data_IF_009627473717
#
_entry.id   IF_009627473717
#
_cell.length_a   1.000
_cell.length_b   1.000
_cell.length_c   1.000
_cell.angle_alpha   90.00
_cell.angle_beta   90.00
_cell.angle_gamma   90.00
#
_symmetry.space_group_name_H-M   'P 1'
#
loop_
_entity.id
_entity.type
_entity.pdbx_description
1 polymer ?
#
# COMPACT_ATOMS: atom_id res chain seq x y z
N UNK A 1 35.20 -15.92 -4.16
CA UNK A 1 34.17 -15.39 -5.90
C UNK A 1 33.36 -13.88 -5.39
N UNK A 2 33.49 -12.71 -5.68
CA UNK A 2 32.17 -11.54 -5.44
C UNK A 2 31.41 -12.08 -5.91
N UNK A 3 30.19 -12.32 -5.45
CA UNK A 3 28.81 -12.44 -5.64
C UNK A 3 28.64 -10.67 -6.54
N UNK A 4 28.43 -10.58 -8.13
CA UNK A 4 28.42 -9.46 -8.37
C UNK A 4 26.82 -9.12 -8.67
N UNK A 5 26.57 -8.22 -8.36
CA UNK A 5 25.30 -7.38 -7.68
C UNK A 5 24.40 -7.93 -9.00
N UNK A 6 23.43 -8.82 -8.72
CA UNK A 6 22.20 -8.68 -9.18
C UNK A 6 20.98 -7.83 -8.78
N UNK A 7 21.44 -6.33 -8.55
CA UNK A 7 20.77 -5.16 -8.35
C UNK A 7 19.91 -4.86 -10.23
N UNK A 8 19.76 -5.80 -10.40
CA UNK A 8 18.30 -5.22 -11.27
C UNK A 8 17.15 -5.79 -10.78
N UNK A 9 16.69 -4.81 -9.63
CA UNK A 9 15.57 -5.28 -9.51
C UNK A 9 14.59 -4.55 -10.25
N UNK A 10 13.90 -5.64 -11.37
CA UNK A 10 12.46 -4.90 -12.16
C UNK A 10 11.29 -4.00 -11.41
N UNK A 11 11.37 -4.19 -9.97
CA UNK A 11 10.64 -3.55 -9.47
C UNK A 11 10.52 -2.18 -9.44
N UNK A 12 11.47 -1.51 -9.60
CA UNK A 12 11.50 -0.37 -9.42
C UNK A 12 11.69 0.88 -10.88
N UNK A 13 10.71 0.01 -11.79
CA UNK A 13 10.03 0.85 -12.82
C UNK A 13 8.82 0.47 -13.53
N UNK A 14 8.18 -0.66 -12.49
CA UNK A 14 6.42 -1.20 -12.76
C UNK A 14 5.60 -0.48 -12.08
N UNK A 15 4.93 0.21 -12.70
CA UNK A 15 3.73 1.42 -11.90
C UNK A 15 2.36 -0.03 -11.80
N UNK A 16 2.66 -1.00 -12.72
CA UNK A 16 1.35 -1.69 -11.95
C UNK A 16 1.65 -2.70 -11.22
N UNK A 17 2.93 -2.86 -10.51
CA UNK A 17 3.01 -3.49 -8.96
C UNK A 17 2.54 -2.24 -7.89
N UNK A 18 3.34 -1.18 -8.34
CA UNK A 18 2.39 -0.05 -7.43
C UNK A 18 1.48 0.16 -7.22
N UNK A 19 0.51 0.41 -8.48
CA UNK A 19 -0.96 0.09 -8.36
C UNK A 19 -1.35 -1.21 -7.55
N UNK A 20 -0.82 -2.31 -8.14
CA UNK A 20 -1.56 -3.44 -7.12
C UNK A 20 -1.47 -3.54 -5.66
N UNK A 21 0.00 -3.28 -5.28
CA UNK A 21 0.21 -3.14 -4.06
C UNK A 21 -0.79 -1.27 -3.08
N UNK A 22 -1.12 -0.37 -3.97
CA UNK A 22 -2.17 0.47 -3.65
C UNK A 22 -3.62 -0.22 -3.64
N UNK A 23 -3.80 -1.50 -4.75
CA UNK A 23 -5.30 -1.34 -4.74
C UNK A 23 -5.38 -2.67 -3.36
N UNK A 24 -4.21 -3.67 -3.53
CA UNK A 24 -3.91 -4.40 -2.11
C UNK A 24 -4.50 -3.83 -0.34
N UNK A 25 -3.74 -2.39 -0.51
CA UNK A 25 -4.11 -1.44 0.72
C UNK A 25 -5.67 -0.88 0.30
N UNK A 26 -5.58 -0.89 -0.78
CA UNK A 26 -7.75 0.23 -0.40
C UNK A 26 -8.20 -1.34 0.01
N UNK A 27 -8.76 -2.42 -0.57
CA UNK A 27 -8.99 -3.31 -0.19
C UNK A 27 -9.51 -3.72 1.08
N UNK A 28 -8.10 -4.05 1.72
CA UNK A 28 -7.35 -4.84 2.98
C UNK A 28 -7.66 -3.54 4.40
N UNK A 29 -7.96 -2.26 3.92
CA UNK A 29 -7.29 -1.28 4.92
C UNK A 29 -7.83 -1.35 6.42
N UNK A 30 -9.30 -2.09 6.11
CA UNK A 30 -10.23 -2.14 7.23
C UNK A 30 -9.55 -3.41 8.51
N UNK A 31 -8.31 -4.07 7.85
CA UNK A 31 -7.95 -5.65 8.36
C UNK A 31 -6.82 -5.03 9.00
N UNK A 32 -6.01 -5.71 10.14
CA UNK A 32 -4.91 -5.29 10.52
C UNK A 32 -3.86 -5.58 9.75
N UNK A 33 -3.11 -5.55 8.56
CA UNK A 33 -2.35 -5.84 7.42
C UNK A 33 -1.05 -4.74 7.67
N UNK A 34 -0.30 -5.03 7.31
CA UNK A 34 1.43 -4.55 7.74
C UNK A 34 2.21 -4.53 6.23
N UNK A 35 3.42 -4.05 6.54
CA UNK A 35 3.80 -4.10 5.00
C UNK A 35 4.48 -5.21 4.19
N UNK A 36 4.18 -6.55 5.82
CA UNK A 36 4.65 -7.43 5.21
C UNK A 36 3.49 -8.30 3.77
N UNK A 37 2.65 -7.95 4.57
CA UNK A 37 1.10 -8.28 4.05
C UNK A 37 0.89 -7.71 2.65
N UNK A 38 1.20 -6.53 2.13
CA UNK A 38 1.82 -5.83 0.95
C UNK A 38 2.47 -6.11 -0.02
N UNK A 39 3.97 -6.73 0.91
CA UNK A 39 4.51 -6.91 -0.32
C UNK A 39 4.78 -9.18 -0.62
N UNK A 40 3.73 -9.63 0.58
CA UNK A 40 3.01 -10.97 -0.02
C UNK A 40 2.34 -10.41 -1.59
N UNK A 41 1.33 -9.90 -1.36
CA UNK A 41 0.51 -9.02 -2.48
C UNK A 41 0.81 -9.32 -3.68
N UNK A 42 2.49 -8.37 -3.66
CA UNK A 42 3.01 -8.10 -4.70
C UNK A 42 3.84 -8.83 -5.19
N UNK A 43 4.39 -9.88 -4.44
CA UNK A 43 5.77 -10.97 -4.42
C UNK A 43 7.00 -10.51 -4.71
N UNK A 44 7.14 -8.82 -3.79
CA UNK A 44 8.14 -8.36 -3.19
C UNK A 44 8.11 -8.51 -1.98
N UNK A 45 9.51 -8.12 -1.28
CA UNK A 45 10.07 -7.93 0.06
C UNK A 45 9.58 -6.26 0.68
N UNK A 46 9.36 -6.55 1.93
CA UNK A 46 8.97 -5.39 2.59
C UNK A 46 9.83 -4.15 1.93
N UNK A 47 11.36 -4.41 1.93
CA UNK A 47 12.28 -3.57 1.64
C UNK A 47 12.08 -2.33 0.29
N UNK A 48 11.53 -3.46 -0.76
CA UNK A 48 11.69 -2.79 -2.41
C UNK A 48 10.01 -2.37 -2.12
N UNK A 49 8.74 -2.24 -1.36
CA UNK A 49 7.33 -1.75 -1.33
C UNK A 49 8.12 -0.44 -0.64
N UNK A 50 8.48 -0.60 0.40
CA UNK A 50 8.98 0.22 1.07
C UNK A 50 9.12 1.68 0.51
N UNK A 51 10.68 1.23 -0.36
CA UNK A 51 11.71 2.25 -1.29
C UNK A 51 10.64 2.39 -2.45
N UNK A 52 10.02 1.64 -3.15
CA UNK A 52 8.82 1.60 -4.51
C UNK A 52 7.71 2.89 -4.02
N UNK A 53 7.27 2.99 -2.83
CA UNK A 53 6.12 4.12 -2.30
C UNK A 53 7.18 5.43 -2.16
N UNK A 54 8.23 5.47 -1.31
CA UNK A 54 9.15 6.57 -1.49
C UNK A 54 9.22 7.19 -2.52
N UNK A 55 9.75 6.36 -3.47
CA UNK A 55 10.41 7.22 -4.46
C UNK A 55 9.22 7.18 -5.57
N UNK A 56 7.67 6.61 -5.52
CA UNK A 56 6.40 7.36 -6.46
C UNK A 56 5.75 7.66 -5.70
N UNK A 57 5.28 8.11 -4.39
CA UNK A 57 4.50 8.26 -3.72
C UNK A 57 4.69 9.52 -2.50
N UNK A 58 6.13 9.09 -2.25
CA UNK A 58 6.41 10.46 -1.55
C UNK A 58 6.44 9.78 0.10
N UNK A 59 6.20 8.49 -0.02
CA UNK A 59 5.23 8.20 1.38
C UNK A 59 5.55 6.99 2.04
N UNK A 60 5.28 6.11 2.98
CA UNK A 60 5.65 4.67 3.10
C UNK A 60 4.38 3.90 3.56
N UNK A 61 4.74 2.41 2.98
CA UNK A 61 3.09 2.09 2.77
C UNK A 61 2.14 2.02 4.23
N UNK A 62 3.17 2.16 5.37
CA UNK A 62 2.16 2.20 6.64
C UNK A 62 1.54 3.55 6.64
N UNK A 63 1.83 4.31 6.42
CA UNK A 63 1.46 6.03 6.31
C UNK A 63 0.64 5.75 5.08
N UNK A 64 0.53 5.62 4.27
CA UNK A 64 -0.44 5.54 3.55
C UNK A 64 -1.42 4.77 3.82
N UNK A 65 -1.33 3.57 4.36
CA UNK A 65 -2.72 2.53 5.11
C UNK A 65 -2.95 3.61 5.85
N UNK A 66 -2.59 4.40 6.97
CA UNK A 66 -3.42 5.28 8.01
C UNK A 66 -4.16 6.08 7.04
N UNK A 67 -3.79 6.82 5.75
CA UNK A 67 -4.63 7.54 5.28
C UNK A 67 -5.80 6.91 4.89
N UNK A 68 -5.66 5.78 3.93
CA UNK A 68 -7.03 5.08 3.96
C UNK A 68 -7.83 4.92 5.12
N UNK A 69 -6.85 4.45 6.04
CA UNK A 69 -8.27 3.99 7.30
C UNK A 69 -9.26 5.19 7.30
N UNK A 70 -8.05 6.37 7.85
CA UNK A 70 -9.17 7.39 8.11
C UNK A 70 -9.78 8.14 7.28
N UNK A 71 -9.38 7.91 5.69
CA UNK A 71 -10.42 8.17 4.68
C UNK A 71 -11.79 7.75 4.75
N UNK A 72 -11.81 6.29 5.00
CA UNK A 72 -12.50 5.25 4.99
C UNK A 72 -13.76 5.44 6.20
N UNK A 73 -12.97 5.72 7.65
CA UNK A 73 -13.63 5.97 8.50
C UNK A 73 -14.40 7.47 8.56
N UNK A 74 -13.96 8.54 7.75
CA UNK A 74 -15.04 9.55 7.40
C UNK A 74 -15.72 9.67 6.22
N UNK A 75 -15.96 8.25 5.31
CA UNK A 75 -16.55 7.51 4.38
C UNK A 75 -17.82 7.08 5.13
N UNK A 76 -17.47 6.40 6.17
CA UNK A 76 -18.63 5.55 6.56
C UNK A 76 -19.55 7.03 7.51
N UNK A 77 -19.23 7.84 8.41
CA UNK A 77 -19.26 8.59 9.20
C UNK A 77 -20.78 9.54 8.44
N UNK A 78 -19.95 9.79 7.38
CA UNK A 78 -20.79 11.05 6.35
C UNK A 78 -22.06 9.96 5.88
N UNK A 79 -21.50 8.60 5.14
CA UNK A 79 -22.85 7.69 4.94
C UNK A 79 -23.49 7.31 5.53
N UNK A 80 -23.60 7.06 7.41
CA UNK A 80 -24.44 6.80 8.16
C UNK A 80 -25.17 8.34 8.96
N UNK A 81 -24.33 9.34 8.34
CA UNK A 81 -25.30 10.22 9.18
C UNK A 81 -26.75 10.40 8.07
N UNK A 82 -26.03 10.59 6.93
CA UNK A 82 -27.25 10.51 5.97
C UNK A 82 -28.48 9.64 5.56
N UNK A 83 -27.90 8.41 6.11
CA UNK A 83 -29.05 7.65 6.74
C UNK A 83 -30.24 7.31 8.06
N UNK A 84 -30.14 8.28 8.77
CA UNK A 84 -30.37 8.66 10.03
C UNK A 84 -31.76 9.63 9.48
N UNK A 85 -32.02 10.05 8.45
CA UNK A 85 -32.99 11.44 8.40
C UNK A 85 -34.17 10.73 7.70
N UNK A 86 -34.78 9.64 7.91
CA UNK A 86 -36.23 9.46 7.06
C UNK A 86 -36.78 8.20 7.99
#
# INVERSE_FOLDING_TARGET
>A
LPLDSADDNPSDGHPALLEQAIDFIEHNAARDIGVGDIAAAVYLTPRTVQYMFRKHLDTTPTAYLRAIRLKRAREELIASDRTITT
#
